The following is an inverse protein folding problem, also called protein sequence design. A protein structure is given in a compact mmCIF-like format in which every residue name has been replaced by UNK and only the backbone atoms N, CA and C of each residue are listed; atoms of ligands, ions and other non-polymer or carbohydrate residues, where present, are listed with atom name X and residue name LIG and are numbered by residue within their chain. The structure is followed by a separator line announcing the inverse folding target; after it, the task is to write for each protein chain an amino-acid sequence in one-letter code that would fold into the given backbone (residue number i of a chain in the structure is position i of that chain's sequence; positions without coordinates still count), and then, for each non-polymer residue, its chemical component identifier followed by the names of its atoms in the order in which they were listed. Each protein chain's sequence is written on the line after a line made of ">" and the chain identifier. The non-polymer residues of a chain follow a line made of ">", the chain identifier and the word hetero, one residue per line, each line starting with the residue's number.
data_IF_662089767952
#
_entry.id   IF_662089767952
#
_cell.length_a   1.000
_cell.length_b   1.000
_cell.length_c   1.000
_cell.angle_alpha   90.00
_cell.angle_beta   90.00
_cell.angle_gamma   90.00
#
_symmetry.space_group_name_H-M   'P 1'
#
loop_
_entity.id
_entity.type
_entity.pdbx_description
1 polymer ?
#
# COMPACT_ATOMS: atom_id res chain seq x y z
N UNK A 1 0.76 8.04 -18.97
CA UNK A 1 0.23 8.18 -17.61
C UNK A 1 -1.01 7.96 -17.83
N UNK A 2 -1.30 7.01 -16.49
CA UNK A 2 -2.74 6.92 -16.18
C UNK A 2 -3.18 7.29 -14.92
N UNK A 3 -4.41 7.58 -14.99
CA UNK A 3 -5.13 7.69 -13.58
C UNK A 3 -6.96 7.36 -13.77
N UNK A 4 -7.24 6.70 -12.41
CA UNK A 4 -8.49 6.24 -12.11
C UNK A 4 -9.80 7.40 -12.22
N UNK A 5 -10.94 6.64 -12.63
CA UNK A 5 -12.11 7.64 -12.13
C UNK A 5 -12.27 7.52 -10.88
N UNK A 6 -13.23 8.39 -9.86
CA UNK A 6 -13.18 8.66 -8.70
C UNK A 6 -13.71 9.71 -8.38
N UNK A 7 -14.17 9.87 -7.10
CA UNK A 7 -14.93 11.83 -6.80
C UNK A 7 -14.38 12.66 -7.22
N UNK A 8 -14.95 13.72 -8.43
CA UNK A 8 -14.47 14.79 -8.99
C UNK A 8 -14.81 14.05 -10.27
N UNK A 9 -14.74 12.93 -10.90
CA UNK A 9 -14.79 12.93 -12.39
C UNK A 9 -13.86 12.71 -12.89
N UNK A 10 -14.11 13.60 -14.32
CA UNK A 10 -13.82 14.56 -15.76
C UNK A 10 -12.28 15.13 -14.99
N UNK A 11 -12.84 15.88 -14.16
CA UNK A 11 -12.20 17.12 -13.79
C UNK A 11 -10.79 16.98 -12.70
N UNK A 12 -10.89 15.54 -11.94
CA UNK A 12 -9.71 14.70 -11.03
C UNK A 12 -9.12 13.93 -11.95
N UNK A 13 -10.05 12.67 -12.88
CA UNK A 13 -9.33 12.04 -13.70
C UNK A 13 -8.03 12.29 -15.02
N UNK A 14 -9.00 12.97 -15.42
CA UNK A 14 -8.15 13.68 -16.70
C UNK A 14 -7.62 15.16 -16.29
N UNK A 15 -8.00 15.75 -15.35
CA UNK A 15 -7.79 16.70 -15.29
C UNK A 15 -6.05 17.19 -14.81
N UNK A 16 -5.95 16.22 -13.51
CA UNK A 16 -4.66 15.77 -13.02
C UNK A 16 -3.32 14.65 -14.15
N UNK A 17 -4.02 14.29 -15.53
CA UNK A 17 -2.64 13.74 -16.18
C UNK A 17 -1.97 14.49 -16.51
N UNK A 18 -2.08 16.34 -16.93
CA UNK A 18 -0.84 17.18 -17.59
C UNK A 18 -1.32 18.37 -17.08
N UNK A 19 -0.37 19.39 -17.12
CA UNK A 19 -0.54 20.77 -16.91
C UNK A 19 -1.54 21.39 -17.49
N UNK A 20 -1.52 21.33 -18.71
CA UNK A 20 -2.23 22.05 -20.06
C UNK A 20 -3.03 20.75 -20.37
N UNK A 21 -4.21 21.23 -20.17
CA UNK A 21 -5.39 20.56 -20.88
C UNK A 21 -6.54 21.16 -21.91
N UNK A 22 -6.83 20.60 -22.96
CA UNK A 22 -7.99 21.03 -23.31
C UNK A 22 -9.67 19.84 -23.78
N UNK A 23 -10.17 19.78 -22.98
CA UNK A 23 -11.24 18.76 -22.18
C UNK A 23 -12.41 19.09 -23.13
N UNK A 24 -13.10 17.82 -24.02
CA UNK A 24 -14.37 17.96 -24.87
C UNK A 24 -15.17 16.64 -24.05
N UNK A 25 -16.20 17.44 -23.20
CA UNK A 25 -16.91 17.02 -22.47
C UNK A 25 -18.30 16.21 -23.41
N UNK A 26 -18.65 16.73 -24.69
CA UNK A 26 -19.20 15.52 -25.54
C UNK A 26 -18.72 14.62 -25.62
N UNK A 27 -17.30 14.34 -25.94
CA UNK A 27 -17.03 13.20 -26.02
C UNK A 27 -16.92 12.52 -24.78
N UNK A 28 -17.12 12.78 -23.95
CA UNK A 28 -17.20 11.68 -22.52
C UNK A 28 -18.09 10.81 -22.65
N UNK A 29 -18.07 9.38 -22.95
CA UNK A 29 -18.89 8.25 -22.96
C UNK A 29 -19.76 8.31 -21.36
N UNK A 30 -21.40 8.28 -21.76
CA UNK A 30 -22.28 8.18 -21.30
C UNK A 30 -23.55 6.94 -20.86
N UNK A 31 -24.26 6.84 -19.48
CA UNK A 31 -24.71 5.78 -19.83
C UNK A 31 -26.45 6.01 -20.28
N UNK A 32 -26.64 7.30 -19.50
CA UNK A 32 -28.08 8.35 -19.44
C UNK A 32 -27.76 9.84 -20.49
N UNK A 33 -28.85 10.19 -20.69
CA UNK A 33 -29.22 11.30 -21.41
C UNK A 33 -29.38 12.76 -20.07
N UNK A 34 -28.83 13.58 -20.00
CA UNK A 34 -29.85 14.51 -18.90
C UNK A 34 -28.70 15.37 -18.21
N UNK A 35 -27.24 14.85 -18.00
CA UNK A 35 -26.51 15.31 -17.49
C UNK A 35 -25.91 16.37 -17.92
N UNK A 36 -25.55 18.20 -17.46
CA UNK A 36 -25.33 18.97 -17.82
C UNK A 36 -23.86 18.92 -17.81
N UNK A 37 -23.35 20.37 -18.33
CA UNK A 37 -21.96 19.49 -18.58
C UNK A 37 -21.05 20.34 -17.20
N UNK A 38 -21.50 20.69 -16.32
CA UNK A 38 -20.96 20.73 -14.78
C UNK A 38 -20.71 19.17 -14.25
N UNK A 39 -22.08 18.62 -14.27
CA UNK A 39 -22.42 17.24 -13.84
C UNK A 39 -21.16 16.44 -14.67
N UNK A 40 -21.32 16.54 -15.95
CA UNK A 40 -20.17 15.68 -16.80
C UNK A 40 -18.93 15.77 -16.57
N UNK A 41 -18.42 17.54 -16.09
CA UNK A 41 -17.28 17.49 -15.35
C UNK A 41 -16.93 16.85 -14.18
N UNK A 42 -17.82 16.84 -13.30
CA UNK A 42 -17.31 16.25 -11.73
C UNK A 42 -18.24 14.79 -11.11
N UNK A 43 -18.95 14.34 -11.98
CA UNK A 43 -19.95 13.32 -12.23
C UNK A 43 -18.72 11.81 -11.51
N UNK A 44 -19.05 11.20 -10.43
CA UNK A 44 -18.30 10.30 -10.61
C UNK A 44 -18.78 8.59 -10.88
N UNK A 45 -18.26 8.01 -11.85
CA UNK A 45 -18.37 7.13 -12.25
C UNK A 45 -17.44 6.19 -12.46
N UNK A 46 -17.08 5.46 -11.43
CA UNK A 46 -16.08 4.69 -11.50
C UNK A 46 -16.06 2.93 -11.98
N UNK A 47 -14.98 2.65 -12.24
CA UNK A 47 -14.42 1.26 -13.13
C UNK A 47 -13.66 2.27 -14.83
N UNK A 48 -13.90 3.22 -14.31
CA UNK A 48 -12.89 3.64 -15.88
C UNK A 48 -11.48 4.07 -15.08
N UNK A 49 -10.57 4.31 -16.47
CA UNK A 49 -8.98 4.73 -16.66
C UNK A 49 -9.19 5.70 -17.69
N UNK A 50 -8.40 6.93 -17.09
CA UNK A 50 -7.93 7.94 -18.06
C UNK A 50 -6.43 7.62 -18.69
N UNK A 51 -6.22 8.15 -19.89
CA UNK A 51 -4.97 7.50 -19.96
C UNK A 51 -4.11 8.59 -20.55
N UNK A 52 -3.15 9.01 -20.69
CA UNK A 52 -2.68 10.07 -21.61
C UNK A 52 -1.54 9.29 -22.90
N UNK A 53 -1.43 9.49 -24.02
CA UNK A 53 -0.68 8.74 -24.83
C UNK A 53 0.31 9.51 -25.66
N UNK A 54 0.73 9.24 -26.54
CA UNK A 54 1.20 10.11 -27.43
C UNK A 54 0.33 10.33 -29.29
N UNK A 55 0.31 10.93 -30.17
CA UNK A 55 -0.86 10.89 -31.07
C UNK A 55 -0.81 9.90 -31.70
N UNK A 56 0.11 9.39 -31.95
CA UNK A 56 0.67 7.94 -33.16
C UNK A 56 0.11 6.55 -32.24
N UNK A 57 -0.28 6.47 -31.03
CA UNK A 57 -0.22 5.32 -30.54
C UNK A 57 -1.95 5.05 -29.95
N UNK A 58 -2.81 6.25 -30.13
CA UNK A 58 -3.93 6.63 -29.91
C UNK A 58 -4.49 5.22 -30.53
N UNK A 59 -4.26 5.53 -31.97
CA UNK A 59 -5.60 4.30 -32.45
C UNK A 59 -5.26 2.86 -32.46
N UNK A 60 -3.75 2.78 -32.20
CA UNK A 60 -3.37 0.88 -32.13
C UNK A 60 -3.93 0.73 -30.54
N UNK A 61 -3.90 1.37 -29.50
CA UNK A 61 -4.53 1.67 -28.16
C UNK A 61 -5.88 0.98 -27.99
N UNK A 62 -6.68 2.04 -28.81
CA UNK A 62 -8.05 1.98 -29.23
C UNK A 62 -8.05 0.31 -29.88
N UNK A 63 -7.88 -0.26 -30.56
CA UNK A 63 -8.01 -1.36 -31.34
C UNK A 63 -7.74 -2.30 -30.05
N UNK A 64 -6.69 -2.14 -29.21
CA UNK A 64 -6.38 -3.57 -28.27
C UNK A 64 -7.68 -2.95 -27.26
N UNK A 65 -7.66 -1.88 -27.20
CA UNK A 65 -9.07 -2.01 -26.40
C UNK A 65 -10.24 -3.04 -26.82
N UNK A 66 -10.45 -2.43 -27.48
CA UNK A 66 -11.60 -3.23 -28.38
C UNK A 66 -11.73 -4.92 -28.51
N UNK A 67 -10.04 -5.32 -28.46
CA UNK A 67 -9.91 -6.74 -28.29
C UNK A 67 -10.59 -6.89 -26.98
N UNK A 68 -10.00 -6.51 -26.43
CA UNK A 68 -10.64 -6.95 -24.90
C UNK A 68 -11.85 -6.26 -24.22
N UNK A 69 -12.55 -6.34 -25.50
CA UNK A 69 -14.40 -5.79 -25.14
C UNK A 69 -14.41 -4.24 -24.35
N UNK A 70 -13.29 -3.68 -24.33
CA UNK A 70 -13.58 -2.35 -23.63
C UNK A 70 -13.87 -1.16 -24.62
N UNK A 71 -14.63 -0.26 -24.36
CA UNK A 71 -14.33 1.04 -24.66
C UNK A 71 -13.52 2.25 -24.46
N UNK A 72 -13.30 2.73 -25.38
CA UNK A 72 -11.66 3.70 -25.13
C UNK A 72 -12.69 5.11 -26.44
N UNK A 73 -12.56 5.81 -25.70
CA UNK A 73 -12.71 7.51 -26.36
C UNK A 73 -12.03 8.76 -26.66
N UNK A 74 -11.04 9.04 -27.00
CA UNK A 74 -10.23 10.25 -26.91
C UNK A 74 -11.23 11.31 -26.69
N UNK A 75 -10.96 11.74 -25.36
CA UNK A 75 -11.69 13.31 -24.60
C UNK A 75 -11.15 14.38 -24.61
N UNK A 76 -9.41 14.11 -24.66
CA UNK A 76 -8.77 15.57 -24.51
C UNK A 76 -7.82 15.40 -24.80
N UNK A 77 -7.15 16.46 -25.26
CA UNK A 77 -5.96 16.80 -25.90
C UNK A 77 -4.76 17.66 -24.57
N UNK A 78 -3.27 16.83 -24.70
CA UNK A 78 -2.57 17.83 -23.98
C UNK A 78 -1.80 19.22 -24.48
N UNK A 79 -2.32 20.10 -23.79
CA UNK A 79 -1.79 21.56 -24.50
C UNK A 79 -0.18 22.27 -23.71
N UNK A 80 0.59 23.00 -24.36
CA UNK A 80 1.46 23.37 -23.83
C UNK A 80 1.33 24.53 -22.72
N UNK A 81 0.29 25.49 -22.95
CA UNK A 81 -0.31 26.04 -22.05
C UNK A 81 -0.78 25.14 -20.83
N UNK A 82 -0.45 25.98 -19.31
CA UNK A 82 -0.89 24.90 -18.18
C UNK A 82 -2.36 25.67 -17.52
N UNK A 83 -3.23 24.95 -18.46
CA UNK A 83 -4.26 25.59 -17.88
C UNK A 83 -5.35 24.36 -18.48
N UNK A 84 -6.06 24.34 -17.33
CA UNK A 84 -7.25 23.04 -17.67
C UNK A 84 -8.87 23.89 -18.43
N UNK A 85 -9.00 23.52 -19.73
CA UNK A 85 -9.65 24.15 -20.29
C UNK A 85 -11.04 22.80 -20.84
N UNK A 86 -12.33 23.29 -20.27
CA UNK A 86 -13.73 21.77 -20.44
C UNK A 86 -14.24 22.73 -21.54
N UNK A 87 -14.61 21.89 -23.07
CA UNK A 87 -15.93 22.67 -23.12
C UNK A 87 -17.14 21.56 -23.69
N UNK A 88 -18.31 21.96 -23.81
CA UNK A 88 -19.42 21.68 -23.74
C UNK A 88 -20.70 21.92 -24.59
N UNK A 89 -21.14 21.51 -25.50
CA UNK A 89 -22.08 21.81 -26.57
C UNK A 89 -21.55 23.55 -27.54
N UNK A 90 -20.27 23.64 -27.54
CA UNK A 90 -19.55 24.30 -28.27
C UNK A 90 -19.09 25.65 -27.69
N UNK A 91 -19.26 25.34 -26.28
CA UNK A 91 -19.25 26.72 -25.17
C UNK A 91 -18.32 26.25 -24.22
N UNK A 92 -16.95 27.42 -24.08
CA UNK A 92 -15.67 27.22 -22.95
C UNK A 92 -16.47 27.41 -21.89
N UNK A 93 -17.07 26.13 -20.79
CA UNK A 93 -17.64 26.18 -19.33
C UNK A 93 -16.82 26.03 -18.41
N UNK A 94 -15.31 25.67 -18.62
CA UNK A 94 -14.21 25.62 -17.81
C UNK A 94 -13.05 26.59 -18.37
N UNK A 95 -12.74 27.31 -17.92
CA UNK A 95 -10.85 27.59 -18.27
C UNK A 95 -10.39 28.21 -16.92
N UNK A 96 -9.19 27.34 -16.41
CA UNK A 96 -8.63 27.56 -14.97
C UNK A 96 -6.98 27.63 -15.16
N UNK A 97 -6.31 27.97 -15.01
CA UNK A 97 -4.65 27.95 -14.48
C UNK A 97 -4.46 27.09 -13.65
N UNK A 98 -3.39 26.21 -14.44
CA UNK A 98 -2.76 25.40 -13.34
C UNK A 98 -2.39 26.03 -11.92
N UNK A 99 -1.58 27.29 -11.45
CA UNK A 99 -1.57 27.65 -10.98
C UNK A 99 -2.72 28.01 -9.81
N UNK A 100 -3.93 27.93 -10.43
CA UNK A 100 -5.15 28.32 -9.77
C UNK A 100 -5.35 27.33 -8.80
N UNK A 101 -5.52 26.00 -9.83
CA UNK A 101 -6.09 24.24 -8.99
C UNK A 101 -5.00 23.87 -8.17
N UNK A 102 -3.84 24.45 -8.14
CA UNK A 102 -3.03 23.72 -7.34
C UNK A 102 -2.79 24.60 -5.82
N UNK A 103 -3.55 25.98 -5.61
CA UNK A 103 -3.64 26.62 -5.10
C UNK A 103 -4.66 26.80 -4.66
N UNK A 104 -6.25 26.58 -5.21
CA UNK A 104 -6.93 27.16 -4.70
C UNK A 104 -7.37 28.45 -4.67
N UNK A 105 -6.05 29.31 -5.74
CA UNK A 105 -6.75 30.47 -5.68
C UNK A 105 -5.67 31.50 -4.68
N UNK A 106 -5.31 30.89 -3.59
CA UNK A 106 -4.56 31.15 -2.42
C UNK A 106 -3.18 30.49 -2.08
N UNK A 107 -1.90 31.29 -1.79
CA UNK A 107 -1.04 29.97 -1.13
C UNK A 107 -1.49 29.51 0.31
N UNK A 108 -1.68 28.05 0.83
CA UNK A 108 -1.70 27.14 2.10
C UNK A 108 -0.55 27.20 2.77
N UNK A 109 -0.60 27.65 3.75
CA UNK A 109 0.85 27.51 4.76
C UNK A 109 0.39 26.76 6.06
N UNK A 110 1.05 25.77 6.61
CA UNK A 110 0.41 25.01 7.67
C UNK A 110 2.55 24.95 8.26
N UNK A 111 2.15 25.27 9.85
CA UNK A 111 3.10 25.37 11.23
C UNK A 111 3.25 23.30 10.97
N UNK A 112 4.34 22.90 11.21
CA UNK A 112 4.43 21.43 11.37
C UNK A 112 5.58 21.45 12.39
N UNK A 113 5.12 20.83 13.75
CA UNK A 113 6.60 20.29 14.57
C UNK A 113 6.47 18.61 14.52
N UNK A 114 7.52 18.42 13.81
CA UNK A 114 7.56 16.83 13.31
C UNK A 114 8.45 16.38 15.04
N UNK A 115 7.69 15.13 15.59
CA UNK A 115 8.00 14.68 16.93
C UNK A 115 9.72 14.41 16.67
N UNK A 116 10.66 14.94 18.29
CA UNK A 116 11.68 14.16 18.40
C UNK A 116 12.03 12.69 18.17
N UNK A 117 12.75 11.92 18.29
CA UNK A 117 12.91 10.98 19.12
C UNK A 117 12.73 10.84 21.02
N UNK A 118 12.35 9.78 21.56
CA UNK A 118 12.17 10.21 23.02
C UNK A 118 13.13 10.32 23.49
N UNK A 119 14.52 9.71 22.83
CA UNK A 119 15.54 9.40 23.83
C UNK A 119 16.41 10.88 22.52
N UNK A 120 17.67 11.35 23.75
CA UNK A 120 18.38 12.19 22.94
C UNK A 120 19.90 11.48 21.71
N UNK A 121 19.68 10.38 22.11
CA UNK A 121 20.73 9.20 21.86
C UNK A 121 20.02 9.62 20.24
N UNK A 122 21.05 10.38 19.52
CA UNK A 122 21.36 9.67 18.18
C UNK A 122 21.59 8.84 17.46
N UNK A 123 20.54 8.13 17.10
CA UNK A 123 20.39 6.78 16.43
C UNK A 123 21.19 6.79 15.47
N UNK A 124 22.24 5.89 14.86
CA UNK A 124 22.95 6.06 14.14
C UNK A 124 22.51 5.76 12.57
N UNK A 125 21.41 5.70 12.20
CA UNK A 125 20.78 5.40 11.35
C UNK A 125 18.95 5.65 11.64
N UNK A 126 18.62 5.55 10.35
CA UNK A 126 16.94 5.66 10.08
C UNK A 126 16.43 3.80 10.57
N UNK A 127 17.00 2.77 10.27
CA UNK A 127 16.82 1.63 10.46
C UNK A 127 17.47 1.48 12.31
N UNK A 128 18.34 1.85 12.90
CA UNK A 128 18.44 1.81 14.02
C UNK A 128 17.34 2.11 14.86
N UNK A 129 17.16 3.48 14.78
CA UNK A 129 15.87 4.13 15.20
C UNK A 129 14.85 3.18 15.68
N UNK A 130 14.30 3.19 14.40
CA UNK A 130 13.11 2.40 14.06
C UNK A 130 13.07 0.43 15.22
N UNK A 131 14.37 0.07 15.34
CA UNK A 131 14.54 -0.81 16.13
C UNK A 131 14.74 -0.24 17.79
N UNK A 132 15.07 0.56 18.14
CA UNK A 132 15.07 1.23 19.29
C UNK A 132 14.25 1.44 19.56
N UNK A 133 13.09 2.01 19.05
CA UNK A 133 11.67 2.29 19.09
C UNK A 133 10.80 1.26 19.54
N UNK A 134 11.01 0.30 18.61
CA UNK A 134 10.44 -1.57 18.90
C UNK A 134 10.92 -1.80 19.85
N UNK A 135 11.96 -1.52 20.54
CA UNK A 135 12.46 -2.54 21.79
C UNK A 135 12.05 -1.69 23.15
N UNK A 136 11.78 -0.10 22.95
CA UNK A 136 11.15 0.62 23.98
C UNK A 136 9.75 0.51 24.13
N UNK A 137 9.33 -0.14 23.24
CA UNK A 137 7.72 -0.34 23.09
C UNK A 137 7.06 -1.19 23.89
N UNK A 138 6.38 -0.59 25.46
CA UNK A 138 5.85 -1.35 26.28
C UNK A 138 4.54 -2.11 25.72
N UNK A 139 4.43 -3.28 25.59
CA UNK A 139 2.71 -4.25 25.15
C UNK A 139 2.24 -4.71 26.29
N UNK A 140 0.86 -3.70 27.01
CA UNK A 140 0.61 -4.32 28.55
C UNK A 140 0.41 -5.95 28.54
N UNK A 141 -0.22 -6.58 26.81
CA UNK A 141 0.20 -7.86 26.89
C UNK A 141 0.91 -8.57 26.99
N UNK A 142 1.97 -8.42 26.31
CA UNK A 142 3.42 -9.08 26.24
C UNK A 142 3.69 -8.96 27.99
N UNK A 143 3.94 -7.37 29.07
CA UNK A 143 4.33 -7.01 29.92
C UNK A 143 3.38 -8.03 31.08
N UNK A 144 2.18 -8.78 30.82
CA UNK A 144 1.57 -9.93 31.51
C UNK A 144 1.80 -10.92 31.45
N UNK A 145 2.05 -11.28 30.13
CA UNK A 145 2.58 -12.76 30.08
C UNK A 145 3.69 -13.03 30.38
N UNK A 146 4.87 -11.93 30.00
CA UNK A 146 6.21 -12.16 30.82
C UNK A 146 6.01 -12.28 32.65
N UNK A 147 5.51 -11.81 33.11
CA UNK A 147 5.26 -11.97 34.81
C UNK A 147 3.89 -12.92 35.10
N UNK A 148 3.52 -13.65 34.01
CA UNK A 148 2.82 -14.55 34.53
C UNK A 148 3.51 -16.34 35.22
N UNK A 149 3.04 -16.82 36.16
CA UNK A 149 3.41 -17.83 36.55
C UNK A 149 3.93 -18.92 35.76
N UNK A 150 3.24 -19.28 34.75
CA UNK A 150 3.31 -20.28 34.00
C UNK A 150 3.23 -20.05 32.30
N UNK A 151 3.94 -21.01 31.83
CA UNK A 151 3.99 -20.52 30.15
C UNK A 151 2.86 -20.84 29.86
N UNK A 152 1.77 -21.76 30.08
CA UNK A 152 0.40 -21.71 29.70
C UNK A 152 -0.84 -21.02 29.60
N UNK A 153 -0.54 -20.00 31.03
CA UNK A 153 -1.27 -19.10 31.33
C UNK A 153 -0.96 -17.56 30.06
N UNK A 154 0.70 -17.77 30.15
CA UNK A 154 0.80 -16.27 29.44
C UNK A 154 0.39 -16.57 27.79
N UNK A 155 0.83 -18.09 27.06
CA UNK A 155 0.15 -18.04 25.87
C UNK A 155 -1.53 -18.24 25.46
N UNK A 156 -2.45 -18.52 26.70
CA UNK A 156 -3.62 -18.37 26.83
C UNK A 156 -4.49 -17.02 26.69
N UNK A 157 -3.16 -15.96 27.74
CA UNK A 157 -4.08 -14.20 27.77
C UNK A 157 -3.16 -13.95 26.32
N UNK A 158 -1.79 -14.43 25.58
CA UNK A 158 -1.70 -13.81 23.93
C UNK A 158 -2.25 -14.32 22.98
N UNK A 159 -3.19 -15.54 23.02
CA UNK A 159 -3.72 -15.92 22.10
C UNK A 159 -5.96 -15.62 22.33
N UNK A 160 -5.54 -15.00 23.40
CA UNK A 160 -6.98 -14.58 23.51
C UNK A 160 -7.26 -13.07 23.63
N UNK A 161 -5.83 -12.52 23.30
CA UNK A 161 -5.82 -10.73 22.82
C UNK A 161 -6.61 -10.70 21.54
N UNK A 162 -7.66 -9.61 21.23
CA UNK A 162 -8.38 -9.55 19.84
C UNK A 162 -7.55 -8.94 19.43
N UNK A 163 -6.37 -7.86 19.52
CA UNK A 163 -6.00 -7.94 18.19
C UNK A 163 -4.89 -8.68 17.90
N UNK A 164 -4.72 -10.11 18.06
CA UNK A 164 -3.71 -11.21 17.88
C UNK A 164 -4.34 -12.67 18.00
N UNK A 165 -5.38 -12.48 18.14
CA UNK A 165 -6.74 -13.61 18.05
C UNK A 165 -6.70 -13.81 16.16
N UNK A 166 -7.34 -14.66 16.11
CA UNK A 166 -7.48 -15.18 14.40
C UNK A 166 -8.51 -14.38 13.52
N UNK A 167 -8.42 -13.47 13.02
CA UNK A 167 -9.06 -12.96 12.00
C UNK A 167 -9.72 -13.79 11.23
N UNK A 168 -9.88 -15.28 11.05
CA UNK A 168 -10.22 -16.12 10.13
C UNK A 168 -12.20 -16.09 9.88
N UNK A 169 -12.96 -15.34 11.01
CA UNK A 169 -14.15 -15.43 11.05
C UNK A 169 -14.80 -14.48 10.38
N UNK A 170 -13.49 -13.55 10.07
CA UNK A 170 -13.84 -11.72 9.41
C UNK A 170 -13.63 -12.37 7.56
N UNK A 171 -12.60 -12.79 7.79
CA UNK A 171 -11.86 -13.69 6.32
C UNK A 171 -12.61 -14.21 5.31
N UNK A 172 -13.83 -14.97 6.25
CA UNK A 172 -14.74 -15.94 5.41
C UNK A 172 -15.83 -15.45 4.94
N UNK A 173 -15.82 -14.38 5.18
CA UNK A 173 -17.01 -13.46 5.12
C UNK A 173 -16.68 -12.99 3.63
N UNK A 174 -15.25 -12.97 2.72
CA UNK A 174 -15.43 -12.15 1.25
C UNK A 174 -14.52 -13.81 0.80
N UNK A 175 -15.21 -12.91 -0.83
CA UNK A 175 -14.78 -14.39 -1.44
C UNK A 175 -12.90 -14.74 -1.92
N UNK A 176 -12.31 -15.13 -1.78
CA UNK A 176 -10.70 -15.10 -1.95
C UNK A 176 -10.58 -16.07 -3.05
N UNK A 177 -11.62 -17.12 -3.72
CA UNK A 177 -11.62 -17.69 -4.92
C UNK A 177 -11.95 -17.14 -6.76
N UNK A 178 -12.29 -15.75 -6.28
CA UNK A 178 -13.11 -14.96 -7.80
C UNK A 178 -11.29 -15.46 -8.38
N UNK A 179 -12.40 -15.21 -9.71
CA UNK A 179 -11.47 -15.65 -11.14
C UNK A 179 -10.72 -16.98 -11.19
N UNK A 180 -10.87 -18.13 -9.98
CA UNK A 180 -10.00 -19.04 -9.79
C UNK A 180 -8.57 -19.31 -10.16
N UNK A 181 -8.05 -18.02 -9.60
CA UNK A 181 -6.46 -17.48 -10.06
C UNK A 181 -5.89 -17.93 -8.28
N UNK A 182 -6.16 -17.92 -7.44
CA UNK A 182 -5.90 -17.68 -6.45
C UNK A 182 -4.20 -18.99 -5.84
N UNK A 183 -3.63 -18.39 -5.47
CA UNK A 183 -2.64 -19.65 -5.23
C UNK A 183 -2.18 -19.50 -3.72
N UNK A 184 -2.37 -18.91 -2.91
CA UNK A 184 -2.24 -18.97 -1.41
C UNK A 184 -3.63 -18.08 -1.14
N UNK A 185 -4.63 -19.49 -0.70
CA UNK A 185 -5.63 -18.81 -0.10
C UNK A 185 -5.03 -18.38 1.46
N UNK A 186 -6.17 -17.06 1.93
CA UNK A 186 -6.10 -16.51 3.19
C UNK A 186 -5.50 -16.94 4.26
N UNK A 187 -5.76 -18.52 4.32
CA UNK A 187 -5.71 -19.26 5.70
C UNK A 187 -5.25 -21.14 4.53
N UNK A 188 -4.07 -21.33 5.13
CA UNK A 188 -3.24 -22.39 4.60
C UNK A 188 -3.29 -23.84 5.39
N UNK A 189 -2.31 -24.33 5.00
CA UNK A 189 -1.88 -25.78 5.76
C UNK A 189 -3.39 -26.90 5.86
N UNK A 190 -3.37 -28.21 6.46
CA UNK A 190 -4.43 -29.32 5.79
C UNK A 190 -5.75 -28.92 6.35
N UNK A 191 -5.55 -28.40 7.43
CA UNK A 191 -6.63 -27.74 8.55
C UNK A 191 -7.36 -26.23 8.24
N UNK A 192 -6.81 -25.63 7.42
CA UNK A 192 -6.87 -24.40 6.43
C UNK A 192 -6.70 -23.40 8.20
N UNK A 193 -5.46 -23.53 9.02
CA UNK A 193 -5.94 -22.33 10.42
C UNK A 193 -4.35 -21.52 9.92
N UNK A 194 -3.77 -21.76 9.16
CA UNK A 194 -2.04 -20.98 9.13
C UNK A 194 -2.55 -19.58 8.50
N UNK A 195 -2.52 -18.37 8.88
CA UNK A 195 -2.13 -17.66 8.06
C UNK A 195 -1.12 -17.29 7.10
N UNK A 196 -1.80 -17.48 5.88
CA UNK A 196 -0.44 -16.44 5.00
C UNK A 196 -0.36 -15.26 4.88
N UNK A 197 0.84 -14.83 4.49
CA UNK A 197 1.49 -13.91 4.93
C UNK A 197 1.45 -12.82 3.65
N UNK A 198 1.08 -13.27 2.69
CA UNK A 198 0.58 -12.59 1.25
C UNK A 198 -0.37 -12.92 0.66
N UNK A 199 -1.11 -11.97 -0.03
CA UNK A 199 -1.77 -12.91 -1.16
C UNK A 199 -0.96 -12.89 -2.52
N UNK A 200 -1.44 -14.36 -2.71
CA UNK A 200 -0.77 -14.86 -3.99
C UNK A 200 -1.92 -14.92 -5.30
N UNK A 201 -1.92 -14.61 -6.74
CA UNK A 201 -2.88 -15.31 -7.51
C UNK A 201 -2.23 -15.13 -8.87
N UNK A 202 -2.14 -15.86 -9.63
CA UNK A 202 -1.77 -15.84 -11.17
C UNK A 202 -2.64 -14.89 -12.06
N UNK A 203 -1.61 -13.99 -13.05
CA UNK A 203 -2.36 -13.28 -13.81
C UNK A 203 -3.13 -14.24 -14.82
N UNK A 204 -4.26 -13.10 -14.99
CA UNK A 204 -5.23 -13.46 -16.05
C UNK A 204 -4.98 -13.65 -17.43
N UNK A 205 -4.62 -14.88 -17.88
CA UNK A 205 -4.61 -15.14 -19.51
C UNK A 205 -5.45 -15.52 -19.99
N UNK A 206 -5.61 -15.12 -21.37
CA UNK A 206 -7.00 -15.49 -22.24
C UNK A 206 -6.37 -16.25 -23.16
N UNK A 207 -6.99 -17.82 -22.66
CA UNK A 207 -7.28 -19.05 -23.33
C UNK A 207 -5.88 -19.63 -23.19
N UNK A 208 -4.68 -19.37 -22.13
CA UNK A 208 -3.64 -19.85 -21.98
C UNK A 208 -3.95 -20.54 -20.74
N UNK A 209 -2.27 -20.59 -20.23
CA UNK A 209 -1.62 -21.14 -19.01
C UNK A 209 -0.35 -20.46 -18.40
N UNK A 210 -0.34 -19.41 -17.43
CA UNK A 210 0.67 -18.71 -16.67
C UNK A 210 1.35 -19.55 -15.56
N UNK A 211 2.51 -19.46 -15.41
CA UNK A 211 3.29 -19.70 -14.30
C UNK A 211 3.78 -18.17 -13.71
N UNK A 212 3.36 -16.90 -13.76
CA UNK A 212 3.69 -15.57 -13.47
C UNK A 212 2.70 -15.36 -12.66
N UNK A 213 2.81 -15.04 -11.30
CA UNK A 213 1.76 -14.55 -10.15
C UNK A 213 2.06 -13.09 -10.07
N UNK A 214 1.08 -12.84 -9.20
CA UNK A 214 1.25 -11.10 -8.44
C UNK A 214 1.31 -11.78 -7.37
N UNK A 215 1.95 -11.04 -6.18
CA UNK A 215 1.92 -10.80 -4.35
C UNK A 215 1.93 -9.64 -4.50
N UNK A 216 0.96 -9.76 -3.24
CA UNK A 216 0.78 -8.27 -2.26
C UNK A 216 0.58 -8.93 -0.26
N UNK A 217 1.34 -7.53 0.16
CA UNK A 217 1.58 -8.10 1.28
C UNK A 217 1.02 -6.95 1.92
N UNK A 218 0.91 -6.92 3.30
CA UNK A 218 0.66 -5.78 4.24
C UNK A 218 1.67 -5.70 5.34
N UNK A 219 2.31 -4.16 5.83
CA UNK A 219 2.92 -4.11 7.02
C UNK A 219 2.39 -3.06 7.97
N UNK A 220 1.88 -2.76 9.33
CA UNK A 220 1.46 -2.38 10.23
C UNK A 220 1.32 -2.89 11.63
N UNK A 221 2.02 -1.49 13.02
CA UNK A 221 1.80 -1.71 13.68
C UNK A 221 0.96 -1.29 14.73
N UNK A 222 -0.70 -0.51 15.19
CA UNK A 222 -0.59 0.44 15.41
C UNK A 222 0.19 1.12 17.21
N UNK A 223 0.36 0.13 17.91
CA UNK A 223 0.85 0.56 18.95
C UNK A 223 2.08 1.27 18.54
N UNK A 224 3.21 0.74 18.05
CA UNK A 224 4.39 1.34 17.41
C UNK A 224 4.18 2.77 16.53
N UNK A 225 3.19 2.89 16.34
CA UNK A 225 2.84 3.74 14.95
C UNK A 225 1.98 5.15 16.22
N UNK A 226 1.65 4.60 17.10
CA UNK A 226 1.05 5.62 18.47
C UNK A 226 2.32 5.91 19.20
N UNK A 227 3.28 5.40 19.38
CA UNK A 227 4.38 5.61 20.39
C UNK A 227 5.17 6.45 19.24
N UNK A 228 5.84 6.47 18.70
CA UNK A 228 6.46 7.01 17.49
C UNK A 228 6.40 6.95 15.93
N UNK A 229 5.63 7.43 14.97
CA UNK A 229 4.99 7.69 14.03
C UNK A 229 6.11 6.96 13.14
N UNK A 230 7.00 7.75 13.18
CA UNK A 230 8.26 8.15 12.19
C UNK A 230 8.89 6.38 12.59
N UNK A 231 8.89 5.43 13.17
CA UNK A 231 9.67 4.41 13.54
C UNK A 231 8.51 3.53 13.22
N UNK A 232 7.30 3.33 13.15
CA UNK A 232 6.10 2.56 12.93
C UNK A 232 5.77 2.91 11.42
N UNK A 233 6.23 4.18 10.57
CA UNK A 233 6.14 3.48 9.25
C UNK A 233 7.32 3.26 8.16
N UNK A 234 8.34 3.50 9.28
CA UNK A 234 9.47 2.38 8.46
C UNK A 234 9.79 1.13 8.57
N UNK A 235 9.34 0.58 10.27
CA UNK A 235 8.54 -0.96 10.30
C UNK A 235 7.45 -1.25 9.41
N UNK A 236 6.80 -0.20 9.21
CA UNK A 236 5.45 -1.28 8.05
C UNK A 236 5.99 -1.56 7.05
N UNK A 237 6.89 -0.71 6.12
CA UNK A 237 7.35 -1.17 5.05
C UNK A 237 8.63 -2.28 5.27
N UNK A 238 9.40 -2.14 5.99
CA UNK A 238 10.39 -3.37 6.40
C UNK A 238 8.82 -4.80 6.65
N UNK A 239 8.58 -4.49 7.42
CA UNK A 239 7.41 -6.01 7.62
C UNK A 239 6.52 -6.22 6.33
N UNK A 240 6.26 -5.53 5.67
CA UNK A 240 5.03 -5.54 4.01
C UNK A 240 6.44 -6.14 2.91
N UNK A 241 7.90 -5.61 2.83
CA UNK A 241 9.10 -6.25 1.79
C UNK A 241 9.15 -7.80 2.86
N UNK A 242 9.24 -7.75 4.28
CA UNK A 242 9.67 -9.17 4.67
C UNK A 242 9.05 -10.02 4.66
N UNK A 243 7.18 -9.59 4.65
CA UNK A 243 5.97 -11.09 4.16
C UNK A 243 6.57 -11.59 2.75
N UNK A 244 6.79 -10.61 1.89
CA UNK A 244 6.82 -10.90 0.86
C UNK A 244 8.08 -11.50 0.37
N UNK A 245 9.38 -11.15 0.80
CA UNK A 245 10.45 -11.47 0.95
C UNK A 245 9.85 -13.50 1.35
N UNK A 246 9.64 -13.82 2.15
CA UNK A 246 9.17 -14.85 3.21
C UNK A 246 8.57 -15.69 1.83
N UNK A 247 7.54 -14.84 1.51
CA UNK A 247 6.58 -15.50 0.80
C UNK A 247 7.04 -15.87 -1.11
N UNK A 248 8.40 -15.72 -1.64
CA UNK A 248 8.89 -16.30 -2.41
C UNK A 248 9.33 -14.84 -3.44
N UNK A 249 9.11 -13.95 -3.63
CA UNK A 249 9.40 -12.85 -4.31
C UNK A 249 10.29 -12.16 -3.76
N UNK A 250 11.11 -11.95 -5.70
CA UNK A 250 12.26 -10.90 -5.16
C UNK A 250 12.09 -9.71 -4.61
N UNK A 251 12.88 -9.16 -3.94
CA UNK A 251 12.69 -7.57 -3.13
C UNK A 251 13.50 -6.55 -4.12
N UNK A 252 14.59 -6.80 -4.69
CA UNK A 252 14.45 -6.11 -6.03
C UNK A 252 13.07 -5.60 -7.49
N UNK A 253 12.45 -6.47 -7.87
CA UNK A 253 10.97 -5.94 -8.17
C UNK A 253 9.79 -5.69 -7.65
N UNK A 254 9.90 -5.52 -6.31
CA UNK A 254 9.04 -4.48 -5.45
C UNK A 254 8.59 -3.52 -5.85
N UNK A 255 7.25 -3.28 -5.61
CA UNK A 255 7.24 -1.74 -5.78
C UNK A 255 6.11 -1.45 -4.14
N UNK A 256 6.03 -0.54 -3.78
CA UNK A 256 5.02 -0.02 -2.92
C UNK A 256 3.90 0.55 -2.84
N UNK A 257 2.78 0.54 -2.29
CA UNK A 257 1.68 1.85 -2.26
C UNK A 257 1.29 2.24 -0.68
N UNK A 258 1.07 3.00 -0.29
CA UNK A 258 0.85 3.44 1.11
C UNK A 258 -0.64 3.80 1.10
N UNK A 259 -1.16 3.52 2.34
CA UNK A 259 -2.95 3.59 2.90
C UNK A 259 -2.37 4.67 4.52
N UNK A 260 -2.66 6.08 4.32
CA UNK A 260 -2.85 7.04 5.81
C UNK A 260 -3.85 7.19 5.81
N UNK A 261 -4.02 7.32 7.46
CA UNK A 261 -5.25 7.92 8.04
C UNK A 261 -4.67 8.51 9.35
N UNK A 262 -4.89 9.44 9.39
CA UNK A 262 -4.71 10.48 10.26
C UNK A 262 -5.86 10.84 10.82
N UNK A 263 -6.16 11.60 12.18
CA UNK A 263 -7.10 12.40 12.97
C UNK A 263 -7.05 13.49 11.70
N UNK A 264 -7.85 14.64 12.46
CA UNK A 264 -8.08 15.66 12.20
C UNK A 264 -7.11 17.27 12.29
N UNK A 265 -6.09 17.26 11.32
CA UNK A 265 -4.88 18.45 11.58
C UNK A 265 -5.22 19.85 12.05
N UNK A 266 -6.21 20.35 11.63
CA UNK A 266 -6.56 21.19 12.31
C UNK A 266 -5.67 22.57 12.19
N UNK A 267 -5.25 23.68 12.34
CA UNK A 267 -4.41 24.34 12.67
C UNK A 267 -3.21 24.25 14.03
N UNK A 268 -3.26 22.72 13.97
CA UNK A 268 -2.28 22.11 15.11
C UNK A 268 -0.78 21.96 14.30
N UNK A 269 0.70 22.67 14.73
CA UNK A 269 1.49 21.53 14.14
C UNK A 269 2.03 20.54 14.93
N UNK A 270 1.40 20.11 15.98
CA UNK A 270 1.74 18.94 16.41
C UNK A 270 0.95 17.68 15.69
N UNK A 271 -0.77 18.12 15.45
CA UNK A 271 -1.15 16.84 14.43
C UNK A 271 -0.61 17.25 13.20
N UNK A 272 -0.29 18.17 12.90
CA UNK A 272 0.54 18.08 11.22
C UNK A 272 1.72 17.22 11.57
N UNK A 273 2.57 17.16 12.44
CA UNK A 273 3.85 16.41 12.93
C UNK A 273 3.65 14.90 12.31
N UNK A 274 2.94 14.16 13.10
CA UNK A 274 2.49 13.04 12.90
C UNK A 274 2.69 12.56 11.21
N UNK A 275 1.26 12.68 10.43
CA UNK A 275 1.60 12.23 9.55
C UNK A 275 3.11 12.63 8.60
N UNK A 276 4.01 14.22 9.02
CA UNK A 276 5.19 14.55 7.87
C UNK A 276 6.11 13.20 8.86
N UNK A 277 6.36 12.89 10.03
CA UNK A 277 7.02 11.35 10.51
C UNK A 277 6.67 10.65 9.80
N UNK A 278 5.51 10.25 9.66
CA UNK A 278 5.02 8.56 9.31
C UNK A 278 6.42 8.85 7.66
N UNK A 279 5.53 10.01 7.03
CA UNK A 279 6.23 9.41 6.04
C UNK A 279 7.74 9.68 5.66
N UNK A 280 7.80 10.54 6.37
CA UNK A 280 9.99 10.42 6.36
C UNK A 280 10.51 9.17 7.07
N UNK A 281 9.86 8.48 7.47
CA UNK A 281 10.02 7.03 8.60
C UNK A 281 9.89 5.97 7.03
N UNK A 282 8.55 6.67 6.56
CA UNK A 282 9.00 5.60 4.88
C UNK A 282 9.39 5.83 3.95
N UNK A 283 9.83 7.02 4.07
CA UNK A 283 10.63 7.41 3.10
C UNK A 283 11.97 6.86 3.36
N UNK A 284 12.75 7.35 4.04
CA UNK A 284 13.81 6.51 4.76
C UNK A 284 13.64 5.02 4.50
N UNK A 285 12.49 4.46 5.06
CA UNK A 285 12.58 2.89 4.56
C UNK A 285 12.54 2.30 3.29
N UNK A 286 12.04 3.21 2.49
CA UNK A 286 12.42 2.83 0.70
C UNK A 286 13.91 3.11 0.22
N UNK A 287 14.77 4.11 0.89
CA UNK A 287 16.13 4.18 0.40
C UNK A 287 17.29 2.81 1.04
N UNK A 288 16.39 2.71 1.92
CA UNK A 288 17.03 1.21 2.85
C UNK A 288 17.24 0.18 2.09
N UNK A 289 15.85 0.01 1.86
CA UNK A 289 15.59 -1.19 1.07
C UNK A 289 16.05 -1.40 -0.38
N UNK A 290 15.63 -0.23 -0.82
CA UNK A 290 16.34 -0.32 -2.38
C UNK A 290 14.83 -0.28 -3.14
N UNK A 291 13.58 -0.20 -2.32
CA UNK A 291 12.71 -0.01 -3.03
C UNK A 291 11.62 1.07 -2.97
N UNK A 292 10.94 1.01 -4.24
CA UNK A 292 10.03 2.55 -4.50
C UNK A 292 8.02 2.39 -4.33
N UNK A 293 7.47 3.48 -3.74
CA UNK A 293 6.53 3.54 -3.30
C UNK A 293 6.18 4.60 -4.88
N UNK A 294 5.01 3.37 -5.34
CA UNK A 294 4.31 3.97 -6.88
C UNK A 294 2.51 4.24 -6.76
N UNK A 295 2.47 4.75 -5.73
CA UNK A 295 1.49 5.71 -4.97
C UNK A 295 0.99 5.48 -3.74
N UNK A 296 -0.09 5.99 -3.52
CA UNK A 296 -0.84 5.52 -2.17
C UNK A 296 -1.84 6.61 -2.16
N UNK A 297 -2.64 6.69 -0.76
CA UNK A 297 -4.18 7.27 -0.62
C UNK A 297 -3.73 7.67 0.52
N UNK A 298 -4.29 9.34 0.95
CA UNK A 298 -4.47 9.39 2.60
C UNK A 298 -5.57 10.23 2.68
N UNK A 299 -6.12 10.28 3.92
CA UNK A 299 -6.88 10.82 4.66
C UNK A 299 -6.72 11.61 6.21
N UNK A 300 -6.88 13.04 6.15
CA UNK A 300 -6.74 13.54 7.74
C UNK A 300 -7.78 13.58 8.36
N UNK A 301 -9.21 12.70 8.40
CA UNK A 301 -10.47 12.74 8.85
C UNK A 301 -11.26 11.98 10.12
N UNK A 302 -9.59 11.41 10.78
CA UNK A 302 -9.77 10.53 11.57
C UNK A 302 -10.24 10.91 13.44
N UNK A 303 -11.30 12.00 13.09
CA UNK A 303 -11.67 12.77 14.55
C UNK A 303 -13.11 12.62 14.66
N UNK A 304 -13.45 11.92 15.67
CA UNK A 304 -15.21 11.96 15.93
C UNK A 304 -15.10 12.64 17.52
N UNK A 305 -15.92 13.38 17.68
CA UNK A 305 -15.96 14.27 19.07
C UNK A 305 -14.61 14.20 19.72
N UNK A 306 -13.80 13.55 20.62
CA UNK A 306 -13.28 13.61 21.56
C UNK A 306 -12.05 12.36 20.88
N UNK A 307 -12.45 11.57 20.06
CA UNK A 307 -11.63 10.11 19.47
C UNK A 307 -10.68 10.61 18.23
N UNK A 308 -9.61 10.76 18.18
CA UNK A 308 -8.67 10.57 17.07
C UNK A 308 -8.02 9.07 16.83
N UNK A 309 -8.44 8.94 15.85
CA UNK A 309 -7.24 7.39 15.15
C UNK A 309 -6.11 7.56 15.74
N UNK A 310 -5.32 6.53 15.83
CA UNK A 310 -3.93 6.46 15.92
C UNK A 310 -3.45 6.65 14.88
N UNK A 311 -2.03 7.15 14.56
CA UNK A 311 -1.66 7.71 13.19
C UNK A 311 -1.38 6.49 13.17
N UNK A 312 -1.39 6.28 11.60
CA UNK A 312 -1.86 5.31 10.76
C UNK A 312 -0.80 5.32 9.33
N UNK A 313 0.12 4.72 9.12
CA UNK A 313 0.67 4.57 7.54
C UNK A 313 0.51 2.80 7.45
N UNK A 314 -0.29 2.24 6.76
CA UNK A 314 0.07 0.95 6.34
C UNK A 314 0.75 1.10 4.92
N UNK A 315 1.72 0.35 5.12
CA UNK A 315 2.56 0.01 4.05
C UNK A 315 2.25 -1.35 3.24
N UNK A 316 1.96 -1.43 1.72
CA UNK A 316 1.54 -2.33 0.82
C UNK A 316 3.12 -2.76 0.00
N UNK A 317 3.28 -3.98 -0.20
CA UNK A 317 4.51 -4.21 -0.72
C UNK A 317 3.73 -5.06 -1.72
N UNK A 318 4.06 -5.17 -3.38
CA UNK A 318 3.51 -6.11 -4.68
C UNK A 318 4.66 -6.31 -5.76
N UNK A 319 4.61 -7.28 -5.71
CA UNK A 319 5.72 -7.72 -6.64
C UNK A 319 5.09 -9.16 -7.74
N UNK A 320 5.57 -9.13 -9.06
CA UNK A 320 5.48 -9.64 -10.12
C UNK A 320 6.10 -11.38 -9.88
N UNK A 321 6.11 -12.17 -9.89
CA UNK A 321 7.31 -13.50 -9.33
C UNK A 321 7.02 -14.81 -10.28
N UNK A 322 7.15 -15.74 -10.32
CA UNK A 322 6.87 -17.20 -10.40
C UNK A 322 6.20 -18.25 -9.39
N UNK A 323 5.15 -19.20 -9.59
CA UNK A 323 4.47 -19.70 -8.77
C UNK A 323 5.35 -21.10 -8.58
N UNK A 324 6.68 -21.56 -9.20
CA UNK A 324 7.36 -22.51 -8.66
C UNK A 324 8.59 -21.68 -7.70
N UNK A 325 8.80 -20.50 -7.33
CA UNK A 325 9.02 -19.67 -6.16
C UNK A 325 8.37 -19.45 -4.81
N UNK A 326 6.75 -19.73 -4.76
CA UNK A 326 5.83 -19.48 -3.88
C UNK A 326 6.18 -20.41 -2.64
N UNK A 327 6.60 -19.75 -1.31
CA UNK A 327 6.71 -20.57 -0.30
C UNK A 327 4.96 -20.05 0.06
N UNK A 328 4.80 -20.77 1.85
CA UNK A 328 4.10 -20.62 2.67
C UNK A 328 4.86 -21.05 3.76
N UNK A 329 3.94 -20.45 5.28
CA UNK A 329 4.12 -20.32 6.37
C UNK A 329 3.98 -21.68 7.06
N UNK A 330 2.97 -22.67 6.51
CA UNK A 330 2.85 -23.79 7.24
C UNK A 330 4.03 -25.16 6.93
N UNK A 331 4.54 -26.01 8.10
CA UNK A 331 5.40 -26.98 7.92
C UNK A 331 4.77 -28.17 7.34
N UNK A 332 5.86 -28.40 6.77
CA UNK A 332 5.42 -29.49 5.09
C UNK A 332 5.60 -30.81 5.76
N UNK A 333 6.59 -31.47 6.16
CA UNK A 333 6.68 -32.56 6.95
C UNK A 333 7.98 -33.04 8.28
N UNK A 334 7.02 -33.92 9.33
CA UNK A 334 8.10 -34.05 10.06
C UNK A 334 9.24 -33.97 9.92
N UNK A 335 10.38 -33.67 10.52
CA UNK A 335 11.96 -33.98 10.46
C UNK A 335 12.40 -33.06 9.34
N UNK A 336 11.92 -31.86 8.65
CA UNK A 336 12.19 -30.90 8.68
C UNK A 336 13.44 -29.81 9.72
N UNK A 337 14.31 -29.59 9.07
CA UNK A 337 15.01 -28.16 10.47
C UNK A 337 14.32 -26.97 10.02
N UNK A 338 14.18 -26.49 11.14
CA UNK A 338 13.90 -24.91 11.74
C UNK A 338 15.06 -24.32 11.84
N UNK A 339 15.06 -23.40 11.07
CA UNK A 339 16.38 -21.80 10.73
C UNK A 339 16.12 -21.10 10.80
N UNK A 340 16.55 -20.60 11.70
CA UNK A 340 16.20 -18.61 12.24
C UNK A 340 17.27 -17.72 11.44
N UNK A 341 16.79 -17.21 10.17
CA UNK A 341 17.50 -15.99 10.31
C UNK A 341 17.20 -14.79 10.46
N UNK A 342 18.81 -14.60 10.77
CA UNK A 342 18.52 -12.90 11.83
C UNK A 342 19.68 -12.20 11.28
N UNK A 343 19.45 -10.75 11.55
CA UNK A 343 20.51 -10.12 11.67
C UNK A 343 21.48 -9.93 12.71
N UNK A 344 22.44 -9.35 12.86
CA UNK A 344 23.37 -9.24 13.70
C UNK A 344 23.47 -7.39 14.41
N UNK A 345 22.63 -6.98 13.38
CA UNK A 345 22.72 -5.46 13.86
C UNK A 345 21.80 -4.72 13.45
N UNK A 346 21.26 -3.57 14.01
CA UNK A 346 20.27 -2.79 13.40
C UNK A 346 20.49 -2.15 12.06
N UNK A 347 21.44 -2.29 11.27
CA UNK A 347 21.84 -1.99 10.19
C UNK A 347 21.03 -1.96 8.36
N UNK A 348 20.43 -1.07 7.98
CA UNK A 348 19.64 -1.72 6.66
C UNK A 348 20.23 -2.39 6.00
N UNK A 349 21.55 -2.50 5.81
CA UNK A 349 22.14 -2.90 5.30
C UNK A 349 22.90 -4.93 5.55
N UNK A 350 22.68 -5.14 6.61
CA UNK A 350 22.31 -6.34 7.86
C UNK A 350 20.97 -6.93 7.56
N UNK A 351 20.20 -5.93 7.45
CA UNK A 351 18.38 -6.77 7.18
C UNK A 351 18.66 -6.86 5.64
N UNK A 352 18.96 -6.40 4.72
CA UNK A 352 19.09 -6.56 3.66
C UNK A 352 19.67 -7.76 2.61
N UNK A 353 20.71 -8.20 4.07
CA UNK A 353 21.78 -9.19 3.82
C UNK A 353 20.63 -10.46 4.11
N UNK A 354 20.04 -10.29 5.28
CA UNK A 354 18.59 -11.38 5.37
C UNK A 354 18.12 -11.71 4.30
N UNK A 355 17.31 -11.05 3.69
CA UNK A 355 17.00 -10.60 2.59
C UNK A 355 16.87 -11.11 1.40
N UNK A 356 18.76 -11.19 1.33
CA UNK A 356 18.82 -11.67 -0.08
C UNK A 356 19.20 -13.42 0.33
N UNK A 357 19.73 -13.87 1.43
CA UNK A 357 20.11 -14.77 1.54
C UNK A 357 18.69 -15.53 1.75
N UNK A 358 17.44 -15.62 2.74
CA UNK A 358 15.91 -16.17 1.72
C UNK A 358 15.69 -16.11 0.80
N UNK A 359 15.81 -15.17 0.05
CA UNK A 359 15.31 -15.28 -1.50
C UNK A 359 16.15 -16.29 -2.26
N UNK A 360 18.16 -16.37 -1.65
CA UNK A 360 18.85 -17.10 -2.37
C UNK A 360 18.52 -18.85 -2.14
N UNK A 361 18.15 -18.79 -0.69
CA UNK A 361 17.48 -20.50 -0.27
C UNK A 361 15.90 -21.09 -0.94
N UNK A 362 15.42 -19.68 -0.73
CA UNK A 362 14.19 -20.07 -1.88
C UNK A 362 14.35 -20.69 -2.89
N UNK A 363 15.19 -19.61 -3.89
CA UNK A 363 15.51 -20.00 -5.70
C UNK A 363 16.12 -21.29 -5.44
N UNK A 364 17.14 -21.81 -4.76
CA UNK A 364 17.73 -22.81 -4.69
C UNK A 364 17.21 -24.05 -4.65
N UNK A 365 15.46 -23.85 -4.27
CA UNK A 365 14.76 -25.39 -3.91
C UNK A 365 14.53 -25.80 -2.90
N UNK A 366 15.57 -25.46 -1.95
CA UNK A 366 15.98 -25.67 -0.53
C UNK A 366 14.67 -25.68 0.62
N UNK A 367 14.12 -24.70 0.47
CA UNK A 367 12.57 -23.81 1.46
C UNK A 367 11.57 -24.30 0.84
N UNK A 368 11.18 -25.14 2.40
CA UNK A 368 9.90 -25.96 1.83
C UNK A 368 8.74 -24.89 2.96
N UNK A 369 9.24 -24.35 3.36
CA UNK A 369 8.54 -23.14 4.20
C UNK A 369 8.88 -22.13 4.49
N UNK A 370 8.41 -20.88 5.02
CA UNK A 370 9.00 -19.15 5.57
C UNK A 370 7.57 -18.67 6.07
N UNK A 371 8.41 -17.93 7.31
CA UNK A 371 7.43 -16.82 7.71
C UNK A 371 8.59 -16.20 7.87
N UNK A 372 7.91 -14.46 8.06
CA UNK A 372 8.44 -13.56 8.61
C UNK A 372 8.07 -13.39 10.11
N UNK A 373 8.99 -12.87 11.25
CA UNK A 373 8.32 -12.47 12.54
C UNK A 373 7.79 -10.91 12.24
N UNK A 374 6.60 -10.94 12.91
CA UNK A 374 6.18 -9.46 12.47
C UNK A 374 4.99 -9.17 14.33
N UNK A 375 4.56 -8.02 14.09
CA UNK A 375 3.55 -7.82 14.93
C UNK A 375 2.91 -8.68 15.39
N UNK A 376 1.87 -9.42 16.36
CA UNK A 376 1.56 -10.46 16.48
C UNK A 376 2.36 -12.00 16.17
N UNK A 377 2.98 -12.25 15.90
CA UNK A 377 4.09 -13.64 16.01
C UNK A 377 4.58 -13.96 14.83
#
# INVERSE_FOLDING_TARGET
>A
RCNDFGAGGVSVAIGELADGLDINLDAVPKKYDGLDGTELAISESQERMAVALAPEDVDAFIALAHEENLEATPVAVVTEEPRVRMHWRGDTIVDVSREFLASNGAPKHAAVAVPAPADESFAESACDRAFEATSELTDPVVDAVCDADSLEVSLAALMGDINRASNKGLVERFDSTIGAATVLMPFGGARQLTPALAMVAKLPVLGGKTTTVSGLSWGFNPYLSSYDPYAGAYMAVLDSVAKLVATGFERANMYLTFQEYFEKLRQDPERWGKPMAAVLGALMAQIDFGVGAIGGKDSMSGSFEDLDVPPTLVSFATAIGDIDRVTSPELKEAGDNLIWVSFEDALASSVCAAFDAVEYLIGAGVVRACASGAYGG
#
